data_IF_221920068938
#
_entry.id   IF_221920068938
#
_cell.length_a   1.000
_cell.length_b   1.000
_cell.length_c   1.000
_cell.angle_alpha   90.00
_cell.angle_beta   90.00
_cell.angle_gamma   90.00
#
_symmetry.space_group_name_H-M   'P 1'
#
loop_
_entity.id
_entity.type
_entity.pdbx_description
1 polymer ?
#
# COMPACT_ATOMS: atom_id res chain seq x y z
N UNK A 1 4.06 -30.53 5.41
CA UNK A 1 2.87 -29.52 6.27
C UNK A 1 3.62 -27.74 5.81
N UNK A 2 2.90 -27.03 5.30
CA UNK A 2 2.66 -25.41 5.32
C UNK A 2 3.58 -24.88 6.33
N UNK A 3 4.25 -23.79 6.33
CA UNK A 3 4.51 -23.31 7.47
C UNK A 3 2.93 -22.48 8.26
N UNK A 4 2.82 -22.66 9.32
CA UNK A 4 2.15 -21.61 10.06
C UNK A 4 2.34 -20.25 9.86
N UNK A 5 1.29 -19.53 8.75
CA UNK A 5 0.58 -18.42 8.91
C UNK A 5 0.62 -17.50 10.24
N UNK A 6 1.63 -17.13 10.46
CA UNK A 6 1.91 -15.74 11.57
C UNK A 6 1.95 -16.47 12.98
N UNK A 7 2.67 -15.93 13.94
CA UNK A 7 3.12 -16.67 15.23
C UNK A 7 2.07 -15.85 16.18
N UNK A 8 1.68 -17.01 17.30
CA UNK A 8 0.47 -16.72 18.01
C UNK A 8 0.71 -15.38 18.85
N UNK A 9 -0.55 -15.08 18.44
CA UNK A 9 -0.80 -13.88 19.52
C UNK A 9 -0.35 -12.47 18.86
N UNK A 10 -0.02 -12.62 17.18
CA UNK A 10 0.40 -11.87 16.65
C UNK A 10 -0.87 -10.77 15.79
N UNK A 11 -0.80 -9.56 16.09
CA UNK A 11 -2.16 -8.70 15.56
C UNK A 11 -1.66 -8.11 14.29
N UNK A 12 -2.19 -8.60 13.50
CA UNK A 12 -2.65 -7.46 12.50
C UNK A 12 -2.18 -5.88 12.23
N UNK A 13 -2.46 -4.46 11.88
CA UNK A 13 -2.21 -3.52 12.44
C UNK A 13 -3.46 -3.13 12.00
N UNK A 14 -4.08 -3.76 10.92
CA UNK A 14 -5.62 -3.65 10.67
C UNK A 14 -6.48 -4.31 11.42
N UNK A 15 -5.96 -4.84 12.97
CA UNK A 15 -6.19 -5.42 14.04
C UNK A 15 -5.99 -4.98 15.41
N UNK A 16 -5.71 -3.57 15.51
CA UNK A 16 -5.45 -3.15 16.70
C UNK A 16 -6.66 -2.03 17.84
N UNK A 17 -6.92 -2.80 18.91
CA UNK A 17 -8.37 -2.55 19.90
C UNK A 17 -8.61 -1.17 19.88
N UNK A 18 -10.26 -1.29 20.04
CA UNK A 18 -10.62 -0.19 19.89
C UNK A 18 -11.80 -0.20 18.74
N UNK A 19 -12.21 -1.49 18.19
CA UNK A 19 -12.36 -1.49 17.19
C UNK A 19 -14.20 -2.46 17.16
N UNK A 20 -14.92 -1.54 16.30
CA UNK A 20 -16.17 -1.87 15.94
C UNK A 20 -16.28 -1.69 14.25
N UNK A 21 -15.14 -0.97 14.08
CA UNK A 21 -14.89 -0.79 12.53
C UNK A 21 -14.25 -2.29 12.69
N UNK A 22 -14.67 -3.14 12.32
CA UNK A 22 -14.76 -4.11 10.98
C UNK A 22 -13.98 -2.81 10.06
N UNK A 23 -12.95 -2.80 9.49
CA UNK A 23 -13.33 -2.26 7.96
C UNK A 23 -14.55 -3.27 6.95
N UNK A 24 -15.38 -2.66 7.28
CA UNK A 24 -16.88 -3.08 7.08
C UNK A 24 -16.70 -2.90 5.83
N UNK A 25 -16.86 -4.28 4.91
CA UNK A 25 -16.92 -4.68 4.00
C UNK A 25 -17.49 -2.98 2.90
N UNK A 26 -16.79 -2.74 2.26
CA UNK A 26 -17.35 -1.35 1.44
C UNK A 26 -18.58 -0.75 1.22
N UNK A 27 -19.26 -0.42 1.26
CA UNK A 27 -20.84 0.04 1.54
C UNK A 27 -21.09 -0.58 -0.25
N UNK A 28 -21.38 -1.42 -0.18
CA UNK A 28 -21.80 -2.58 -1.72
C UNK A 28 -22.34 -0.85 -2.37
N UNK A 29 -21.42 -0.02 -3.30
CA UNK A 29 -22.28 1.16 -4.09
C UNK A 29 -22.90 0.59 -4.98
N UNK A 30 -24.49 1.06 -4.64
CA UNK A 30 -25.72 0.66 -5.83
C UNK A 30 -24.83 0.40 -7.22
N UNK A 31 -23.82 1.52 -7.41
CA UNK A 31 -23.13 1.84 -8.60
C UNK A 31 -21.84 1.22 -9.12
N UNK A 32 -21.73 -0.37 -8.10
CA UNK A 32 -20.66 -1.50 -8.65
C UNK A 32 -21.07 -2.69 -8.14
N UNK A 33 -22.68 -3.05 -9.20
CA UNK A 33 -23.17 -4.48 -9.31
C UNK A 33 -22.36 -5.43 -10.07
N UNK A 34 -20.90 -5.30 -10.59
CA UNK A 34 -19.73 -6.37 -11.05
C UNK A 34 -18.60 -6.67 -10.58
N UNK A 35 -18.88 -5.56 -9.14
CA UNK A 35 -17.32 -5.69 -8.70
C UNK A 35 -16.02 -5.31 -8.94
N UNK A 36 -16.22 -4.23 -10.39
CA UNK A 36 -15.23 -3.75 -11.22
C UNK A 36 -14.53 -2.89 -10.29
N UNK A 37 -14.95 -2.54 -9.59
CA UNK A 37 -13.79 -1.37 -8.99
C UNK A 37 -12.96 -2.43 -8.13
N UNK A 38 -13.36 -3.17 -7.47
CA UNK A 38 -12.45 -3.84 -6.88
C UNK A 38 -11.66 -5.18 -7.82
N UNK A 39 -12.07 -5.46 -9.00
CA UNK A 39 -11.25 -6.44 -9.61
C UNK A 39 -9.95 -5.14 -10.51
N UNK A 40 -10.39 -4.13 -10.57
CA UNK A 40 -9.69 -3.17 -11.14
C UNK A 40 -8.50 -2.85 -10.31
N UNK A 41 -9.15 -2.53 -8.72
CA UNK A 41 -7.83 -2.45 -7.52
C UNK A 41 -6.91 -2.91 -7.75
N UNK A 42 -7.38 -4.40 -7.56
CA UNK A 42 -6.41 -6.00 -7.96
C UNK A 42 -5.47 -5.84 -9.08
N UNK A 43 -5.85 -4.82 -9.95
CA UNK A 43 -5.10 -5.16 -11.49
C UNK A 43 -3.74 -4.02 -11.38
N UNK A 44 -4.33 -3.18 -10.88
CA UNK A 44 -3.19 -1.96 -10.78
C UNK A 44 -2.49 -2.17 -9.71
N UNK A 45 -2.81 -2.65 -8.27
CA UNK A 45 -2.17 -2.94 -7.28
C UNK A 45 -0.55 -3.99 -7.55
N UNK A 46 -0.99 -5.61 -8.49
CA UNK A 46 -0.70 -6.70 -9.30
C UNK A 46 0.80 -5.72 -10.55
N UNK A 47 0.04 -4.66 -10.94
CA UNK A 47 0.89 -3.96 -11.80
C UNK A 47 1.74 -3.40 -10.83
N UNK A 48 1.73 -2.42 -9.69
CA UNK A 48 2.57 -1.85 -9.26
C UNK A 48 3.41 -2.84 -8.22
N UNK A 49 3.30 -3.95 -8.01
CA UNK A 49 4.00 -4.63 -7.32
C UNK A 49 5.30 -5.28 -8.17
N UNK A 50 4.32 -5.63 -9.43
CA UNK A 50 5.39 -6.24 -10.37
C UNK A 50 6.43 -5.72 -11.80
N UNK A 51 5.52 -4.42 -12.45
CA UNK A 51 6.36 -3.89 -13.13
C UNK A 51 7.40 -2.63 -12.64
N UNK A 52 7.77 -2.63 -11.81
CA UNK A 52 8.91 -2.18 -11.60
C UNK A 52 10.40 -3.12 -11.46
N UNK A 53 10.33 -4.38 -11.55
CA UNK A 53 11.35 -5.22 -11.49
C UNK A 53 10.91 -5.38 -13.36
N UNK A 54 10.75 -5.11 -14.02
CA UNK A 54 11.14 -5.14 -15.94
C UNK A 54 11.57 -3.43 -16.13
N UNK A 55 12.54 -4.12 -17.23
CA UNK A 55 13.07 -2.70 -17.68
C UNK A 55 12.05 -1.42 -18.07
N UNK A 56 12.56 -0.30 -18.15
CA UNK A 56 11.43 0.78 -18.56
C UNK A 56 10.93 0.60 -19.34
N UNK A 57 11.43 0.20 -21.07
CA UNK A 57 11.22 0.41 -21.89
C UNK A 57 10.34 -1.07 -22.40
N UNK A 58 10.42 -1.88 -21.74
CA UNK A 58 9.66 -3.24 -21.57
C UNK A 58 8.14 -2.96 -20.64
N UNK A 59 8.12 -2.04 -19.92
CA UNK A 59 7.06 -2.12 -18.69
C UNK A 59 5.49 -1.63 -19.34
N UNK A 60 5.54 -0.77 -19.89
CA UNK A 60 4.00 -0.81 -20.75
C UNK A 60 3.65 -1.84 -21.76
N UNK A 61 4.24 -2.82 -22.72
CA UNK A 61 4.31 -3.56 -23.53
C UNK A 61 3.85 -4.90 -22.49
N UNK A 62 4.38 -5.15 -21.39
CA UNK A 62 4.45 -5.93 -20.12
C UNK A 62 2.97 -5.59 -19.48
N UNK A 63 2.28 -4.78 -19.56
CA UNK A 63 0.72 -4.04 -18.47
C UNK A 63 -0.03 -4.41 -19.50
N UNK A 64 0.34 -4.04 -20.60
CA UNK A 64 -0.74 -4.66 -21.82
C UNK A 64 -1.10 -6.00 -22.33
N UNK A 65 -0.07 -6.45 -21.88
CA UNK A 65 0.25 -8.06 -21.95
C UNK A 65 -0.69 -8.60 -20.57
N UNK A 66 -0.55 -8.14 -19.76
CA UNK A 66 -0.99 -8.42 -18.45
C UNK A 66 -2.59 -7.91 -18.75
N UNK A 67 -3.32 -7.21 -18.90
CA UNK A 67 -4.62 -6.32 -19.11
C UNK A 67 -5.31 -7.33 -20.01
N UNK A 68 -4.82 -7.80 -20.95
CA UNK A 68 -5.63 -8.50 -22.18
C UNK A 68 -5.69 -10.05 -21.73
N UNK A 69 -5.79 -10.57 -20.72
CA UNK A 69 -5.81 -11.87 -19.93
C UNK A 69 -7.24 -11.62 -20.00
N UNK A 70 -8.18 -12.89 -20.50
CA UNK A 70 -9.81 -12.95 -21.02
C UNK A 70 -10.04 -13.30 -19.29
N UNK A 71 -9.12 -13.61 -18.37
CA UNK A 71 -9.52 -13.90 -16.82
C UNK A 71 -9.80 -12.49 -16.43
N UNK A 72 -9.19 -11.70 -16.66
CA UNK A 72 -9.45 -10.42 -16.26
C UNK A 72 -10.71 -9.80 -16.13
N UNK A 73 -11.53 -9.87 -17.45
CA UNK A 73 -13.10 -9.65 -17.96
C UNK A 73 -12.71 -7.93 -17.86
N UNK A 74 -11.96 -7.55 -19.11
CA UNK A 74 -11.65 -6.06 -19.08
C UNK A 74 -12.15 -6.08 -20.68
N UNK A 75 -12.72 -5.20 -21.20
CA UNK A 75 -13.05 -4.63 -22.60
C UNK A 75 -11.67 -3.69 -22.56
N UNK A 76 -11.51 -3.20 -24.16
CA UNK A 76 -9.74 -2.70 -24.33
C UNK A 76 -9.80 -1.31 -23.82
N UNK A 77 -11.27 -0.52 -23.42
CA UNK A 77 -11.26 1.09 -23.12
C UNK A 77 -11.07 0.48 -21.45
N UNK A 78 -11.59 -0.23 -20.86
CA UNK A 78 -10.99 -0.62 -19.55
C UNK A 78 -9.27 -0.66 -19.27
N UNK A 79 -8.80 -1.94 -20.27
CA UNK A 79 -6.97 -2.01 -19.93
C UNK A 79 -6.89 -0.68 -20.96
N UNK A 80 -6.79 0.31 -21.06
CA UNK A 80 -6.51 1.17 -21.57
C UNK A 80 -6.64 2.46 -20.73
N UNK A 81 -7.37 2.05 -19.56
CA UNK A 81 -7.61 2.66 -18.41
C UNK A 81 -6.82 2.92 -17.46
N UNK A 82 -6.82 0.97 -17.26
CA UNK A 82 -6.04 1.04 -15.79
C UNK A 82 -3.89 1.06 -16.12
N UNK A 83 -3.99 0.71 -17.69
CA UNK A 83 -2.94 1.35 -18.04
C UNK A 83 -2.03 2.85 -17.89
N UNK A 84 -2.93 3.56 -17.98
CA UNK A 84 -2.80 4.89 -18.51
C UNK A 84 -2.84 5.32 -16.76
N UNK A 85 -3.42 4.94 -15.34
CA UNK A 85 -3.57 4.99 -14.29
C UNK A 85 -2.67 4.35 -13.64
N UNK A 86 -1.87 3.07 -14.16
CA UNK A 86 -0.51 2.39 -13.90
C UNK A 86 0.18 3.32 -14.02
N UNK A 87 0.28 3.63 -15.69
CA UNK A 87 1.50 4.99 -15.97
C UNK A 87 2.03 5.98 -15.07
N UNK A 88 0.75 6.63 -15.11
CA UNK A 88 0.90 7.66 -14.37
C UNK A 88 1.22 7.54 -12.58
N UNK A 89 0.91 6.56 -12.02
CA UNK A 89 1.49 6.38 -10.74
C UNK A 89 3.13 5.90 -10.49
N UNK A 90 3.51 5.19 -11.91
CA UNK A 90 5.07 4.82 -12.36
C UNK A 90 5.90 6.02 -11.76
N UNK A 91 4.89 7.48 -12.66
CA UNK A 91 5.85 8.58 -13.20
C UNK A 91 5.37 9.37 -11.68
N UNK A 92 4.96 9.07 -10.63
CA UNK A 92 4.44 10.22 -9.70
C UNK A 92 5.86 9.89 -8.82
N UNK A 93 6.54 11.34 -8.53
CA UNK A 93 7.82 11.34 -7.87
C UNK A 93 8.20 10.93 -6.71
N UNK A 94 7.15 10.53 -5.78
CA UNK A 94 7.11 9.66 -4.62
C UNK A 94 7.07 8.34 -4.95
N UNK A 95 6.80 7.68 -5.38
CA UNK A 95 6.22 5.86 -5.98
C UNK A 95 7.29 6.25 -6.58
N UNK A 96 7.94 6.78 -7.61
CA UNK A 96 8.75 6.59 -8.74
C UNK A 96 10.35 6.63 -7.55
N UNK A 97 10.55 6.97 -6.20
CA UNK A 97 12.12 7.41 -5.35
C UNK A 97 11.56 6.26 -4.77
N UNK A 98 10.58 5.41 -4.66
CA UNK A 98 9.97 4.49 -3.99
C UNK A 98 10.25 3.19 -4.99
N UNK A 99 10.27 3.23 -6.26
CA UNK A 99 10.86 2.37 -6.98
C UNK A 99 12.07 1.69 -7.19
N UNK A 100 12.94 2.53 -7.20
CA UNK A 100 14.42 2.08 -7.09
C UNK A 100 15.11 0.89 -6.90
N UNK A 101 16.31 1.10 -7.21
CA UNK A 101 17.15 -0.54 -6.57
C UNK A 101 17.40 -0.49 -5.35
N UNK A 102 16.75 -2.04 -4.99
CA UNK A 102 16.97 -2.49 -3.26
C UNK A 102 15.31 -2.32 -2.49
N UNK A 103 14.34 -1.73 -3.49
CA UNK A 103 13.25 -1.47 -3.25
C UNK A 103 12.34 -3.42 -3.04
N UNK A 104 11.90 -3.75 -1.75
CA UNK A 104 11.22 -4.73 -1.69
C UNK A 104 9.48 -4.82 -1.61
N UNK A 105 8.92 -5.17 -2.50
CA UNK A 105 7.63 -5.26 -2.76
C UNK A 105 7.16 -6.44 -1.85
N UNK A 106 5.87 -5.64 -1.06
CA UNK A 106 5.21 -6.79 -0.42
C UNK A 106 6.28 -7.64 0.85
N UNK A 107 6.83 -6.09 1.33
CA UNK A 107 7.44 -6.51 2.84
C UNK A 107 6.92 -7.01 3.67
N UNK A 108 7.75 -8.36 4.34
CA UNK A 108 6.84 -8.44 5.60
C UNK A 108 7.66 -7.67 6.49
N UNK A 109 6.47 -7.05 7.26
CA UNK A 109 7.12 -6.44 8.71
C UNK A 109 6.51 -6.76 10.26
N UNK A 110 7.43 -7.67 10.85
CA UNK A 110 6.79 -8.14 11.92
C UNK A 110 8.24 -7.83 13.50
N UNK A 111 7.59 -7.67 14.42
CA UNK A 111 8.26 -7.23 15.56
C UNK A 111 7.38 -6.44 17.00
N UNK A 112 7.80 -6.25 17.85
CA UNK A 112 7.35 -5.64 19.20
C UNK A 112 7.40 -4.06 19.19
N UNK A 113 6.32 -3.96 19.38
CA UNK A 113 5.99 -2.35 19.54
C UNK A 113 5.21 -2.08 20.89
N UNK A 114 5.79 -1.71 21.94
CA UNK A 114 4.95 -0.84 23.21
C UNK A 114 4.45 -2.33 23.99
N UNK A 115 5.41 -3.47 23.90
CA UNK A 115 4.86 -5.05 24.65
C UNK A 115 4.02 -5.57 23.87
N UNK A 116 3.34 -5.42 22.34
CA UNK A 116 2.73 -5.68 21.47
C UNK A 116 2.91 -6.40 19.84
N UNK A 117 2.81 -7.93 19.98
CA UNK A 117 3.38 -8.11 18.55
C UNK A 117 2.77 -7.57 17.39
N UNK A 118 3.17 -7.13 16.64
CA UNK A 118 2.81 -6.41 15.47
C UNK A 118 3.13 -7.09 14.54
N UNK A 119 2.36 -7.34 13.45
CA UNK A 119 2.79 -8.41 12.14
C UNK A 119 2.16 -8.22 10.96
N UNK A 120 2.78 -7.70 9.54
CA UNK A 120 1.75 -7.29 8.47
C UNK A 120 2.90 -6.99 7.35
N UNK A 121 2.21 -6.51 6.64
CA UNK A 121 2.93 -6.63 5.05
C UNK A 121 2.65 -5.13 4.55
N UNK A 122 3.53 -4.42 4.24
CA UNK A 122 3.87 -3.03 3.14
C UNK A 122 3.49 -3.59 2.00
N UNK A 123 2.92 -2.36 1.28
CA UNK A 123 3.38 -2.94 -0.42
C UNK A 123 4.59 -2.21 -0.85
N UNK A 124 5.14 -1.76 -0.77
CA UNK A 124 6.54 -1.06 -0.86
C UNK A 124 7.36 -0.54 0.21
N UNK A 125 8.57 -1.44 0.42
CA UNK A 125 9.34 -0.56 1.59
C UNK A 125 10.97 -0.60 0.39
N UNK A 126 11.85 0.60 0.23
CA UNK A 126 12.60 0.89 0.18
C UNK A 126 13.68 1.63 1.31
N UNK A 127 15.02 0.70 1.96
CA UNK A 127 15.76 1.00 2.96
C UNK A 127 17.02 1.85 2.20
N UNK A 128 16.90 3.02 2.69
CA UNK A 128 18.38 3.22 2.05
C UNK A 128 19.58 4.07 3.18
N UNK A 129 20.80 4.15 2.66
CA UNK A 129 21.72 4.27 4.48
C UNK A 129 21.09 5.38 5.25
N UNK A 130 20.30 6.90 4.62
CA UNK A 130 19.85 7.77 5.56
C UNK A 130 18.10 7.67 6.08
N UNK A 131 17.71 6.77 5.46
CA UNK A 131 16.05 6.65 5.10
C UNK A 131 15.41 5.52 4.93
N UNK A 132 14.61 5.41 5.28
CA UNK A 132 13.47 4.48 5.00
C UNK A 132 12.11 4.79 4.67
N UNK A 133 11.70 4.34 3.26
CA UNK A 133 10.40 4.96 2.59
C UNK A 133 9.53 3.76 2.41
N UNK A 134 8.53 3.95 3.01
CA UNK A 134 7.54 2.72 3.43
C UNK A 134 6.00 3.63 2.62
N UNK A 135 5.61 2.75 1.60
CA UNK A 135 4.71 2.77 0.90
C UNK A 135 3.23 1.74 1.34
N UNK A 136 1.78 2.17 1.11
CA UNK A 136 0.82 1.39 1.49
C UNK A 136 -0.06 1.97 0.26
N UNK A 137 -0.61 1.10 -0.68
CA UNK A 137 -1.61 0.98 -1.63
C UNK A 137 -3.01 1.42 -1.11
N UNK A 138 -3.74 2.64 -1.69
CA UNK A 138 -5.45 2.73 -1.65
C UNK A 138 -6.33 2.65 -2.63
N UNK A 139 -6.64 1.12 -3.17
CA UNK A 139 -6.93 1.05 -4.84
C UNK A 139 -8.62 1.18 -5.19
N UNK A 140 -8.83 1.00 -3.70
CA UNK A 140 -10.57 1.08 -3.53
C UNK A 140 -11.50 2.62 -3.36
N UNK A 141 -10.66 3.57 -2.97
CA UNK A 141 -11.64 4.51 -2.80
C UNK A 141 -10.86 6.20 -3.27
N UNK A 142 -11.24 7.51 -3.41
CA UNK A 142 -10.97 8.34 -4.15
C UNK A 142 -10.07 8.55 -2.42
N UNK A 143 -9.04 9.93 -2.43
CA UNK A 143 -8.03 10.08 -1.93
C UNK A 143 -8.96 11.09 -1.10
N UNK A 144 -8.46 11.57 0.23
CA UNK A 144 -8.95 12.57 1.10
C UNK A 144 -8.60 13.91 0.47
N UNK A 145 -8.94 14.86 0.80
CA UNK A 145 -8.25 16.55 0.51
C UNK A 145 -6.77 16.15 1.26
N UNK A 146 -6.83 16.01 2.42
CA UNK A 146 -5.45 16.00 3.18
C UNK A 146 -5.56 14.88 4.32
N UNK A 147 -4.12 15.08 4.38
CA UNK A 147 -3.46 13.62 5.15
C UNK A 147 -4.36 13.42 6.78
N UNK A 148 -4.77 14.60 7.70
CA UNK A 148 -5.46 14.71 8.51
C UNK A 148 -6.53 13.71 8.74
N UNK A 149 -7.32 13.95 7.17
CA UNK A 149 -8.71 13.58 6.72
C UNK A 149 -8.19 12.20 6.55
N UNK A 150 -7.54 11.37 6.55
CA UNK A 150 -7.14 9.84 6.16
C UNK A 150 -7.87 9.45 7.49
N UNK A 151 -8.95 8.01 6.95
CA UNK A 151 -8.98 7.42 8.09
C UNK A 151 -8.31 6.95 9.22
N UNK A 152 -8.47 6.94 10.61
CA UNK A 152 -8.24 6.86 11.45
C UNK A 152 -6.89 5.09 11.72
N UNK A 153 -8.12 3.94 11.30
CA UNK A 153 -7.58 2.82 11.19
C UNK A 153 -6.17 2.73 9.67
N UNK A 154 -6.27 3.53 8.94
CA UNK A 154 -4.45 3.44 8.10
C UNK A 154 -3.62 4.26 8.92
N UNK A 155 -4.45 5.48 9.27
CA UNK A 155 -3.01 6.45 10.34
C UNK A 155 -2.32 5.42 11.47
N UNK A 156 -3.41 5.11 12.24
CA UNK A 156 -2.68 3.46 12.93
C UNK A 156 -2.01 2.77 12.52
N UNK A 157 -2.52 2.24 11.39
CA UNK A 157 -1.55 0.88 10.47
C UNK A 157 -0.38 1.08 10.23
N UNK A 158 0.42 2.68 9.43
CA UNK A 158 1.02 3.47 8.80
C UNK A 158 2.20 3.78 10.22
N UNK A 159 1.18 4.41 11.24
CA UNK A 159 2.37 4.51 12.64
C UNK A 159 2.93 3.18 13.43
N UNK A 160 1.84 2.29 13.49
CA UNK A 160 2.71 0.91 13.71
C UNK A 160 3.73 0.64 12.31
N UNK A 161 3.89 0.55 11.62
CA UNK A 161 5.11 -0.12 10.49
C UNK A 161 5.70 0.49 10.53
N UNK A 162 5.61 2.18 10.79
CA UNK A 162 6.73 3.73 11.02
C UNK A 162 7.56 3.01 12.54
N UNK A 163 6.77 2.30 13.77
CA UNK A 163 7.49 2.53 14.61
C UNK A 163 8.33 1.14 14.78
N UNK A 164 7.96 0.04 14.26
CA UNK A 164 8.88 -1.04 13.62
C UNK A 164 10.06 -1.01 13.22
N UNK A 165 9.72 -0.18 12.03
CA UNK A 165 10.57 0.64 11.06
C UNK A 165 11.77 1.38 11.82
N UNK A 166 11.31 2.16 12.50
CA UNK A 166 12.04 3.10 13.42
C UNK A 166 13.36 2.29 14.40
N UNK A 167 12.80 1.44 15.04
CA UNK A 167 13.30 -0.13 15.92
C UNK A 167 14.30 -1.08 14.95
N UNK A 168 13.83 -1.23 13.82
CA UNK A 168 14.33 -2.18 12.86
C UNK A 168 16.03 -1.59 11.91
N UNK A 169 15.65 -0.05 12.31
CA UNK A 169 16.63 0.49 11.31
C UNK A 169 16.93 2.14 12.23
N UNK A 170 18.28 1.83 13.32
CA UNK A 170 18.41 3.13 14.40
C UNK A 170 18.60 3.96 13.40
N UNK A 171 18.75 5.51 13.82
CA UNK A 171 19.60 6.46 13.68
C UNK A 171 18.50 6.88 11.82
N UNK A 172 18.40 6.45 11.24
CA UNK A 172 17.36 6.47 10.02
C UNK A 172 16.29 7.39 9.77
N UNK A 173 15.95 8.15 9.26
CA UNK A 173 14.46 8.95 8.90
C UNK A 173 13.36 7.48 8.72
N UNK A 174 12.02 7.55 8.90
CA UNK A 174 11.09 6.65 8.35
C UNK A 174 10.16 7.61 7.90
N UNK A 175 9.86 7.66 6.67
CA UNK A 175 8.96 8.49 5.67
C UNK A 175 7.85 7.49 5.23
N UNK A 176 6.60 7.38 5.43
CA UNK A 176 5.61 7.17 5.27
C UNK A 176 4.49 8.05 4.37
N UNK A 177 3.93 6.85 3.27
CA UNK A 177 3.19 7.44 2.78
C UNK A 177 1.55 6.59 2.06
N UNK A 178 0.71 7.09 2.07
CA UNK A 178 -0.55 6.41 0.89
C UNK A 178 -0.71 7.23 -0.49
N UNK A 179 -0.61 5.78 -0.97
CA UNK A 179 -0.82 6.05 -2.92
C UNK A 179 -2.29 5.47 -2.75
N UNK A 180 -3.09 6.57 -3.14
CA UNK A 180 -3.98 6.75 -3.65
C UNK A 180 -3.77 6.74 -5.34
N UNK A 181 -4.35 5.36 -5.73
CA UNK A 181 -5.18 4.88 -7.39
C UNK A 181 -5.60 5.56 -7.88
N UNK A 182 -6.88 5.95 -7.53
CA UNK A 182 -7.63 6.90 -7.99
C UNK A 182 -6.72 8.47 -7.75
N UNK A 183 -6.54 8.76 -9.24
CA UNK A 183 -6.05 10.57 -9.55
C UNK A 183 -4.26 10.09 -9.51
N UNK A 184 -3.64 8.82 -8.78
CA UNK A 184 -2.61 8.59 -9.28
C UNK A 184 -1.71 9.45 -7.77
N UNK A 185 -2.00 9.33 -7.10
CA UNK A 185 -1.75 10.57 -5.98
C UNK A 185 -1.21 10.15 -4.55
N UNK A 186 0.35 10.29 -4.42
CA UNK A 186 1.29 9.94 -3.45
C UNK A 186 0.18 10.99 -2.36
N UNK A 187 0.19 10.20 -1.13
CA UNK A 187 -0.21 11.38 0.17
C UNK A 187 1.19 11.25 1.26
N UNK A 188 2.12 11.83 1.28
CA UNK A 188 3.05 11.70 2.51
C UNK A 188 2.45 12.10 3.72
N UNK A 189 2.63 11.49 4.89
CA UNK A 189 2.37 11.13 6.30
C UNK A 189 3.27 11.66 7.06
N UNK A 190 3.05 12.87 7.28
CA UNK A 190 4.41 13.69 8.07
C UNK A 190 4.19 13.23 9.66
N UNK A 191 5.42 13.50 10.43
CA UNK A 191 5.04 13.15 11.73
C UNK A 191 3.87 13.30 12.98
N UNK A 192 3.46 14.56 12.16
CA UNK A 192 2.68 15.41 13.54
C UNK A 192 1.42 14.59 12.81
N UNK A 193 1.07 13.79 11.83
CA UNK A 193 0.06 13.25 11.79
C UNK A 193 -0.32 11.95 12.44
N UNK A 194 1.05 10.99 12.14
CA UNK A 194 1.08 9.86 12.49
C UNK A 194 1.46 9.64 14.02
N UNK A 195 2.15 11.00 14.57
CA UNK A 195 2.29 11.00 15.83
C UNK A 195 1.44 10.35 17.37
N UNK A 196 0.65 10.95 16.81
CA UNK A 196 -0.97 10.86 17.79
C UNK A 196 -1.48 9.05 17.67
N UNK A 197 -1.38 8.73 16.33
CA UNK A 197 -1.57 7.26 16.41
C UNK A 197 -0.96 5.99 16.53
N UNK A 198 0.86 6.37 17.01
CA UNK A 198 2.04 5.31 17.30
C UNK A 198 0.88 4.50 18.59
N UNK A 199 1.94 2.95 18.30
CA UNK A 199 1.50 1.94 19.24
C UNK A 199 1.56 2.33 20.68
N UNK A 200 0.76 2.50 21.73
CA UNK A 200 1.05 2.98 22.95
C UNK A 200 0.88 4.41 23.56
N UNK A 201 -0.08 5.70 21.99
CA UNK A 201 -0.36 6.82 22.54
C UNK A 201 -1.56 7.13 23.00
#
# INVERSE_FOLDING_TARGET
>A
PAPQEAPEGAVAPSALPGEEETPAAPPRPSDDPRGLRFRRGRLVHALLQHLPDHLPATREATARRFLARPGHGLDEAEQDAVLAEVTALLAEPLVAAALGPGSLAEAPLAGRVGGRLIAGQVDRLLVEPERVLVLDYKTNRPPPAEAAQVAPLYLRQMAAYRALLRAAFPGRRVDCALVWTYGARAMPLPDTVLDPHAPGA
#
